data_IF_090456353807
#
_entry.id   IF_090456353807
#
_cell.length_a   1.000
_cell.length_b   1.000
_cell.length_c   1.000
_cell.angle_alpha   90.00
_cell.angle_beta   90.00
_cell.angle_gamma   90.00
#
_symmetry.space_group_name_H-M   'P 1'
#
loop_
_entity.id
_entity.type
_entity.pdbx_description
1 polymer ?
#
# COMPACT_ATOMS: atom_id res chain seq x y z
N UNK A 1 9.67 -13.67 -9.56
CA UNK A 1 8.96 -13.24 -8.45
C UNK A 1 8.81 -13.06 -7.47
N UNK A 2 8.47 -13.08 -6.41
CA UNK A 2 8.44 -13.68 -4.83
C UNK A 2 6.62 -13.36 -4.96
N UNK A 3 6.01 -14.43 -3.95
CA UNK A 3 4.51 -14.34 -4.26
C UNK A 3 4.61 -14.45 -2.57
N UNK A 4 3.55 -14.03 -2.08
CA UNK A 4 3.17 -13.81 -0.52
C UNK A 4 2.32 -14.55 -0.44
N UNK A 5 1.79 -14.79 0.80
CA UNK A 5 0.30 -15.70 1.24
C UNK A 5 0.10 -14.66 2.24
N UNK A 6 -1.43 -15.04 3.15
CA UNK A 6 -1.69 -15.36 4.43
C UNK A 6 -0.94 -15.61 5.82
N UNK A 7 0.46 -15.73 5.77
CA UNK A 7 1.20 -16.48 6.03
C UNK A 7 2.83 -16.11 7.06
N UNK A 8 3.29 -16.42 8.18
CA UNK A 8 4.26 -15.98 8.78
C UNK A 8 5.50 -15.40 7.78
N UNK A 9 5.51 -15.48 6.51
CA UNK A 9 6.43 -14.97 5.96
C UNK A 9 5.75 -13.28 5.69
N UNK A 10 4.37 -13.04 5.46
CA UNK A 10 4.17 -11.96 5.23
C UNK A 10 3.95 -11.22 6.36
N UNK A 11 3.57 -11.90 7.43
CA UNK A 11 3.44 -11.33 9.01
C UNK A 11 4.98 -10.47 9.28
N UNK A 12 5.45 -11.11 9.18
CA UNK A 12 7.35 -10.56 9.44
C UNK A 12 7.69 -9.45 8.80
N UNK A 13 7.08 -9.50 7.30
CA UNK A 13 7.32 -8.56 6.27
C UNK A 13 6.82 -7.20 6.72
N UNK A 14 5.50 -7.54 6.78
CA UNK A 14 4.62 -6.17 7.15
C UNK A 14 5.61 -5.52 8.83
N UNK A 15 5.95 -6.23 9.68
CA UNK A 15 6.48 -6.03 10.94
C UNK A 15 7.68 -5.23 10.58
N UNK A 16 8.72 -5.76 9.61
CA UNK A 16 10.21 -4.71 9.65
C UNK A 16 9.74 -3.39 8.91
N UNK A 17 8.52 -3.67 7.54
CA UNK A 17 7.76 -2.32 7.29
C UNK A 17 7.15 -1.26 8.18
N UNK A 18 7.09 -1.61 9.92
CA UNK A 18 6.73 -1.21 11.19
C UNK A 18 5.12 -0.90 10.94
N UNK A 19 4.78 -2.06 10.64
CA UNK A 19 3.51 -2.46 11.34
C UNK A 19 2.91 -2.68 12.15
N UNK A 20 2.24 -3.01 13.42
CA UNK A 20 2.02 -2.87 15.08
C UNK A 20 0.92 -4.30 13.87
N UNK A 21 0.54 -5.53 15.06
CA UNK A 21 -0.38 -6.35 15.01
C UNK A 21 -1.41 -5.77 16.49
N UNK A 22 -2.45 -5.31 15.49
CA UNK A 22 -3.91 -5.13 16.08
C UNK A 22 -4.95 -5.93 16.60
N UNK A 23 -4.74 -7.57 16.10
CA UNK A 23 -5.46 -8.51 16.06
C UNK A 23 -6.41 -8.46 17.58
N UNK A 24 -7.65 -8.73 17.28
CA UNK A 24 -8.18 -8.95 18.38
C UNK A 24 -8.21 -9.87 19.08
N UNK A 25 -8.08 -10.19 20.32
CA UNK A 25 -8.05 -11.85 21.22
C UNK A 25 -8.88 -12.72 20.42
N UNK A 26 -10.26 -12.49 20.02
CA UNK A 26 -11.10 -13.60 19.93
C UNK A 26 -11.04 -14.09 18.10
N UNK A 27 -9.91 -12.73 17.69
CA UNK A 27 -9.54 -13.58 16.03
C UNK A 27 -8.22 -13.88 16.15
N UNK A 28 -7.84 -13.96 17.13
CA UNK A 28 -6.55 -14.76 17.61
C UNK A 28 -6.65 -16.09 17.70
N UNK A 29 -7.65 -16.25 18.23
CA UNK A 29 -7.87 -17.70 18.53
C UNK A 29 -8.03 -18.52 17.79
N UNK A 30 -9.18 -17.51 16.38
CA UNK A 30 -9.47 -17.96 14.97
C UNK A 30 -8.10 -17.94 13.91
N UNK A 31 -7.15 -17.94 14.68
CA UNK A 31 -5.48 -17.48 13.81
C UNK A 31 -5.41 -16.74 12.68
N UNK A 32 -6.50 -15.36 12.94
CA UNK A 32 -6.59 -14.25 11.93
C UNK A 32 -5.56 -13.65 12.63
N UNK A 33 -4.81 -12.45 11.46
CA UNK A 33 -3.94 -11.37 12.06
C UNK A 33 -4.53 -10.21 11.85
N UNK A 34 -4.98 -8.91 12.50
CA UNK A 34 -4.85 -7.87 11.55
C UNK A 34 -3.56 -6.83 12.49
N UNK A 35 -3.05 -6.10 10.74
CA UNK A 35 -2.15 -5.22 11.13
C UNK A 35 -2.30 -3.72 10.87
N UNK A 36 -1.66 -2.75 11.37
CA UNK A 36 -1.54 -1.24 11.49
C UNK A 36 -0.23 -0.70 11.46
N UNK A 37 -0.24 0.63 10.67
CA UNK A 37 1.03 1.47 10.26
C UNK A 37 -0.04 2.34 11.72
N UNK A 38 0.95 2.60 12.26
CA UNK A 38 0.93 3.46 13.19
C UNK A 38 0.77 5.22 12.94
N UNK A 39 -0.53 5.55 13.49
CA UNK A 39 -0.97 6.94 13.13
C UNK A 39 -1.89 6.85 11.83
N UNK A 40 -1.69 5.66 11.15
CA UNK A 40 -2.68 5.45 10.17
C UNK A 40 -4.08 4.78 10.33
N UNK A 41 -4.35 4.61 11.73
CA UNK A 41 -5.67 3.69 12.18
C UNK A 41 -6.73 3.83 11.85
N UNK A 42 -7.06 4.23 10.08
CA UNK A 42 -8.75 3.79 9.39
C UNK A 42 -8.09 2.62 8.22
N UNK A 43 -6.55 2.33 8.21
CA UNK A 43 -6.59 1.15 7.25
C UNK A 43 -5.87 -0.06 8.39
N UNK A 44 -5.98 -0.74 7.12
CA UNK A 44 -5.46 -2.54 8.07
C UNK A 44 -5.62 -3.14 7.05
N UNK A 45 -4.51 -3.92 7.20
CA UNK A 45 -4.32 -5.70 6.25
C UNK A 45 -4.63 -6.29 7.25
N UNK A 46 -5.85 -7.38 6.93
CA UNK A 46 -6.25 -8.61 7.80
C UNK A 46 -5.36 -9.89 6.95
N UNK A 47 -5.65 -10.55 7.67
CA UNK A 47 -5.78 -11.94 7.51
C UNK A 47 -6.54 -12.81 7.77
N UNK A 48 -7.45 -13.48 6.88
CA UNK A 48 -8.41 -14.19 6.98
C UNK A 48 -8.40 -15.34 6.54
N UNK A 49 -7.51 -16.42 7.23
CA UNK A 49 -7.10 -17.73 7.20
C UNK A 49 -6.39 -17.70 5.77
N UNK A 50 -7.08 -17.69 4.82
CA UNK A 50 -6.36 -17.59 3.35
C UNK A 50 -5.98 -16.59 2.94
N UNK A 51 -7.01 -15.48 2.88
CA UNK A 51 -6.87 -14.19 2.34
C UNK A 51 -6.32 -12.88 2.99
N UNK A 52 -5.54 -12.74 1.70
CA UNK A 52 -5.07 -10.81 2.29
C UNK A 52 -6.29 -9.71 2.13
N UNK A 53 -6.81 -9.30 3.07
CA UNK A 53 -8.00 -8.46 3.00
C UNK A 53 -7.47 -6.79 3.03
N UNK A 54 -7.34 -5.73 2.19
CA UNK A 54 -7.50 -4.39 2.30
C UNK A 54 -8.69 -3.85 3.16
N UNK A 55 -8.60 -2.89 4.20
CA UNK A 55 -9.71 -2.65 4.93
C UNK A 55 -9.21 -1.24 4.75
N UNK A 56 -10.31 -0.45 4.53
CA UNK A 56 -10.47 1.05 5.03
C UNK A 56 -11.70 1.61 5.87
N UNK A 57 -11.64 2.22 6.37
CA UNK A 57 -12.82 1.97 7.60
C UNK A 57 -13.56 1.18 7.64
N UNK A 58 -13.10 -0.23 8.25
CA UNK A 58 -13.86 -1.19 8.31
C UNK A 58 -14.74 -1.61 7.19
N UNK A 59 -14.16 -1.42 6.14
CA UNK A 59 -15.25 -1.56 4.42
C UNK A 59 -13.64 -2.44 3.94
N UNK A 60 -14.25 -3.45 3.22
CA UNK A 60 -13.19 -4.51 2.63
C UNK A 60 -13.23 -3.62 1.05
N UNK A 61 -11.72 -3.56 0.97
CA UNK A 61 -11.40 -2.79 -0.85
C UNK A 61 -10.73 -3.58 -1.59
N UNK A 62 -9.69 -4.87 -1.55
CA UNK A 62 -9.57 -5.36 -2.22
C UNK A 62 -8.98 -6.71 -1.49
N UNK A 63 -9.44 -8.14 -2.24
CA UNK A 63 -8.98 -9.41 -1.31
C UNK A 63 -8.33 -10.43 -2.09
N UNK A 64 -7.41 -11.20 -1.46
CA UNK A 64 -6.98 -12.18 -2.68
C UNK A 64 -6.42 -13.13 -1.73
N UNK A 65 -5.81 -13.98 -2.32
CA UNK A 65 -5.26 -15.26 -1.48
C UNK A 65 -3.83 -15.27 -1.89
N UNK A 66 -3.17 -14.31 -2.61
CA UNK A 66 -1.56 -14.15 -2.78
C UNK A 66 -1.88 -12.39 -3.79
N UNK A 67 -1.01 -12.45 -2.98
CA UNK A 67 0.29 -10.84 -3.78
C UNK A 67 1.64 -10.81 -4.40
N UNK A 68 1.94 -10.55 -5.31
CA UNK A 68 3.37 -10.60 -5.71
C UNK A 68 3.85 -9.34 -4.84
N UNK A 69 5.31 -8.95 -4.98
CA UNK A 69 6.13 -8.89 -4.29
C UNK A 69 5.77 -7.33 -5.09
N UNK A 70 5.38 -6.61 -6.49
CA UNK A 70 4.82 -5.64 -6.88
C UNK A 70 3.18 -4.76 -6.31
N UNK A 71 2.86 -5.45 -5.81
CA UNK A 71 1.43 -5.64 -4.80
C UNK A 71 2.08 -5.25 -3.44
N UNK A 72 2.63 -6.25 -2.90
CA UNK A 72 3.36 -5.46 -2.00
C UNK A 72 3.67 -4.39 -1.45
N UNK A 73 4.49 -4.25 -2.44
CA UNK A 73 5.10 -2.35 -2.72
C UNK A 73 3.65 -1.58 -2.67
N UNK A 74 2.90 -1.70 -3.79
CA UNK A 74 1.55 -0.55 -3.75
C UNK A 74 0.90 -1.22 -2.31
N UNK A 75 0.76 -1.94 -1.55
CA UNK A 75 -0.42 -1.78 -0.84
C UNK A 75 1.06 -1.09 0.82
N UNK A 76 1.99 -1.19 1.03
CA UNK A 76 3.19 -0.29 1.44
C UNK A 76 2.52 0.66 1.28
N UNK A 77 3.12 0.94 -0.43
CA UNK A 77 2.44 2.29 -0.57
C UNK A 77 1.61 3.19 -0.08
N UNK A 78 0.30 2.52 -0.37
CA UNK A 78 -1.50 2.99 0.42
C UNK A 78 -1.47 3.56 1.89
N UNK A 79 -0.56 2.44 2.55
CA UNK A 79 -0.83 2.96 4.44
C UNK A 79 0.45 4.14 4.31
N UNK A 80 2.10 4.42 3.69
CA UNK A 80 2.56 5.57 3.93
C UNK A 80 1.71 6.61 3.22
N UNK A 81 0.95 7.01 2.25
CA UNK A 81 0.12 7.91 1.66
C UNK A 81 -0.70 9.04 2.35
N UNK A 82 -0.29 9.89 2.35
CA UNK A 82 -1.77 10.90 3.36
C UNK A 82 -3.30 10.70 2.27
N UNK A 83 -3.97 10.99 2.71
CA UNK A 83 -5.47 11.11 1.85
C UNK A 83 -5.53 12.02 0.55
N UNK A 84 -5.08 13.26 0.71
CA UNK A 84 -4.82 13.95 -0.45
C UNK A 84 -4.06 13.49 -1.75
N UNK A 85 -2.84 12.90 -1.80
CA UNK A 85 -2.10 12.00 -2.26
C UNK A 85 -2.81 10.50 -2.85
N UNK A 86 -3.27 9.77 -1.97
CA UNK A 86 -3.97 8.76 -1.72
C UNK A 86 -5.31 8.92 -3.15
N UNK A 87 -5.86 9.97 -2.87
CA UNK A 87 -6.89 10.24 -4.01
C UNK A 87 -6.24 10.31 -5.69
N UNK A 88 -5.20 10.64 -5.43
CA UNK A 88 -4.37 10.51 -6.97
C UNK A 88 -4.07 9.31 -7.15
N UNK A 89 -3.79 8.35 -6.83
CA UNK A 89 -3.47 7.14 -7.28
C UNK A 89 -5.37 6.34 -7.06
N UNK A 90 -6.07 6.40 -6.53
CA UNK A 90 -7.06 5.71 -6.24
C UNK A 90 -8.54 7.07 -6.69
N UNK A 91 -8.69 6.89 -7.35
CA UNK A 91 -9.82 8.77 -7.26
C UNK A 91 -11.29 8.03 -6.31
N UNK A 92 -11.35 6.80 -6.76
CA UNK A 92 -12.65 6.14 -6.13
C UNK A 92 -12.39 6.57 -4.41
N UNK A 93 -11.24 6.12 -4.22
CA UNK A 93 -11.06 6.26 -2.41
C UNK A 93 -11.25 4.50 -2.22
N UNK A 94 -11.07 3.76 -2.72
CA UNK A 94 -10.99 2.12 -2.64
C UNK A 94 -9.68 1.84 -3.03
N UNK A 95 -8.90 1.12 -2.46
CA UNK A 95 -7.89 0.54 -3.36
C UNK A 95 -8.37 -0.75 -3.75
N UNK A 96 -7.09 -1.04 -4.73
CA UNK A 96 -7.28 -1.98 -5.81
C UNK A 96 -6.15 -2.08 -6.37
N UNK A 97 -5.00 -2.86 -6.17
CA UNK A 97 -3.80 -3.46 -6.55
C UNK A 97 -3.24 -3.14 -8.00
N UNK A 98 -4.56 -4.08 -9.05
CA UNK A 98 -4.63 -3.53 -10.35
C UNK A 98 -4.20 -2.19 -11.25
N UNK A 99 -4.84 -1.24 -9.94
CA UNK A 99 -5.32 0.10 -10.50
C UNK A 99 -4.32 1.20 -10.15
N UNK A 100 -3.38 0.49 -8.91
CA UNK A 100 -1.76 1.54 -8.43
C UNK A 100 -1.26 1.34 -9.36
N UNK A 101 -0.54 0.35 -9.98
CA UNK A 101 0.59 0.74 -10.99
C UNK A 101 0.38 1.26 -11.83
N UNK A 102 -0.88 0.74 -12.44
CA UNK A 102 -1.48 1.80 -13.85
C UNK A 102 -1.17 3.15 -13.51
N UNK A 103 -1.83 3.72 -12.60
CA UNK A 103 -2.03 4.98 -11.99
C UNK A 103 -0.64 5.91 -11.82
N UNK A 104 0.87 4.98 -11.23
CA UNK A 104 1.95 5.67 -11.18
C UNK A 104 2.30 5.58 -12.17
N UNK A 105 2.03 4.95 -13.47
CA UNK A 105 3.05 4.79 -14.51
C UNK A 105 2.34 6.36 -15.12
N UNK A 106 1.21 6.40 -15.22
CA UNK A 106 0.23 7.57 -15.67
C UNK A 106 0.97 8.92 -14.79
N UNK A 107 0.93 8.57 -13.29
CA UNK A 107 1.85 9.88 -13.09
C UNK A 107 3.13 9.96 -13.33
N UNK A 108 4.10 9.23 -14.14
CA UNK A 108 5.28 9.53 -14.57
C UNK A 108 5.54 10.57 -15.39
N UNK A 109 4.34 9.46 -16.45
CA UNK A 109 3.93 10.68 -17.54
C UNK A 109 3.68 11.98 -17.48
N UNK A 110 2.83 12.01 -16.66
CA UNK A 110 2.04 13.17 -16.38
C UNK A 110 3.47 14.20 -15.89
N UNK A 111 3.86 13.94 -14.95
CA UNK A 111 5.26 14.89 -14.36
C UNK A 111 6.01 14.79 -14.83
N UNK A 112 6.70 14.20 -16.33
CA UNK A 112 7.45 14.61 -17.28
C UNK A 112 6.81 15.48 -18.20
N UNK A 113 5.17 15.60 -18.54
CA UNK A 113 4.85 16.47 -19.57
C UNK A 113 4.85 17.63 -18.76
N UNK A 114 4.27 18.20 -17.46
CA UNK A 114 4.18 18.94 -16.47
C UNK A 114 5.78 19.64 -16.52
N UNK A 115 7.05 19.29 -16.41
CA UNK A 115 8.17 19.38 -16.02
C UNK A 115 8.18 20.07 -17.08
N UNK A 116 8.44 19.58 -18.51
CA UNK A 116 9.31 20.10 -19.75
C UNK A 116 7.97 20.93 -20.43
N UNK A 117 6.86 21.08 -20.26
CA UNK A 117 6.22 22.60 -20.23
C UNK A 117 6.23 23.34 -19.15
N UNK A 118 7.12 23.43 -18.14
CA UNK A 118 6.86 24.31 -17.15
C UNK A 118 5.90 24.71 -16.22
N UNK A 119 4.56 23.93 -16.46
CA UNK A 119 2.95 23.77 -15.60
C UNK A 119 2.89 23.23 -14.66
N UNK A 120 1.74 24.44 -14.15
CA UNK A 120 0.94 23.83 -12.70
C UNK A 120 2.47 22.50 -12.30
N UNK A 121 3.02 23.96 -10.95
CA UNK A 121 4.43 23.86 -10.28
C UNK A 121 3.75 22.80 -8.96
N UNK A 122 2.30 23.30 -8.28
CA UNK A 122 1.76 22.72 -7.26
C UNK A 122 1.48 20.88 -7.44
N UNK A 123 0.84 21.04 -8.49
CA UNK A 123 0.66 19.17 -9.55
C UNK A 123 2.33 19.04 -9.11
N UNK A 124 3.14 19.31 -9.69
CA UNK A 124 4.61 18.49 -9.98
C UNK A 124 5.01 17.83 -8.91
N UNK A 125 4.73 19.09 -7.80
CA UNK A 125 5.28 18.44 -6.62
C UNK A 125 4.77 17.34 -5.55
N UNK A 126 3.43 17.30 -5.91
CA UNK A 126 2.56 16.38 -5.30
C UNK A 126 3.08 15.08 -6.13
N UNK A 127 3.23 14.84 -7.05
CA UNK A 127 3.39 13.91 -8.10
C UNK A 127 4.85 13.42 -7.71
N UNK A 128 5.61 14.28 -7.44
CA UNK A 128 7.53 13.92 -7.24
C UNK A 128 7.21 13.19 -5.48
N UNK A 129 6.37 13.99 -4.61
CA UNK A 129 6.29 13.31 -3.66
C UNK A 129 5.62 12.19 -3.82
N UNK A 130 4.87 11.57 -4.08
CA UNK A 130 4.23 10.53 -4.24
C UNK A 130 5.40 9.46 -5.38
N UNK A 131 6.11 9.88 -6.11
CA UNK A 131 6.88 9.23 -6.84
C UNK A 131 8.68 8.74 -5.71
N UNK A 132 8.87 9.70 -5.28
CA UNK A 132 9.43 9.38 -4.23
C UNK A 132 9.34 8.43 -2.83
N UNK A 133 8.19 8.47 -2.31
CA UNK A 133 7.67 7.66 -1.48
C UNK A 133 7.60 6.01 -1.91
N UNK A 134 7.17 5.67 -3.15
CA UNK A 134 7.49 4.94 -3.96
C UNK A 134 9.07 4.19 -4.07
N UNK A 135 10.24 5.24 -4.27
CA UNK A 135 10.91 4.96 -4.83
C UNK A 135 11.91 4.73 -3.60
N UNK A 136 12.07 5.09 -2.48
CA UNK A 136 11.80 5.10 -1.01
C UNK A 136 11.71 3.76 -0.45
N UNK A 137 10.14 3.52 -0.93
CA UNK A 137 9.55 1.57 -0.81
C UNK A 137 10.56 0.54 -1.46
N UNK A 138 10.58 1.03 -2.74
CA UNK A 138 12.12 -0.05 -3.43
C UNK A 138 13.49 -0.28 -2.71
N UNK A 139 13.91 0.68 -2.59
CA UNK A 139 14.90 0.67 -1.66
C UNK A 139 14.96 -0.04 -0.27
N UNK A 140 13.75 0.96 0.50
CA UNK A 140 13.62 -0.41 1.89
C UNK A 140 13.03 -1.81 1.41
N UNK A 141 12.54 -2.39 0.68
CA UNK A 141 12.66 -3.64 0.22
C UNK A 141 13.72 -4.65 -0.44
N UNK A 142 14.81 -3.83 -0.86
CA UNK A 142 16.24 -4.23 -0.82
C UNK A 142 17.05 -4.61 0.03
N UNK A 143 16.51 -3.55 1.09
CA UNK A 143 17.24 -4.00 2.06
C UNK A 143 16.85 -4.38 3.16
N UNK A 144 15.58 -5.00 3.01
CA UNK A 144 15.17 -5.76 4.36
C UNK A 144 14.40 -7.12 4.00
N UNK A 145 14.75 -7.45 2.73
CA UNK A 145 14.03 -8.78 2.11
C UNK A 145 14.81 -9.25 0.85
#
# INVERSE_FOLDING_TARGET
MKIFKANEVLINTLIKFGFEETTSNRDKIKRKHAFKLHGKGNKEVYFDYENIQILHRQEEHDSRYTITENELKSLLLFFKLDRADYKIIQPTGRFDFGLVQRRLDEIKVELNILMEKKLKIRRQFKLKRILKLQGNIEQDYQQNI
#
